data_IF_993059367816
#
_entry.id   IF_993059367816
#
_cell.length_a   1.000
_cell.length_b   1.000
_cell.length_c   1.000
_cell.angle_alpha   90.00
_cell.angle_beta   90.00
_cell.angle_gamma   90.00
#
_symmetry.space_group_name_H-M   'P 1'
#
loop_
_entity.id
_entity.type
_entity.pdbx_description
1 polymer ?
#
# COMPACT_ATOMS: atom_id res chain seq x y z
N UNK A 1 5.12 -11.43 1.98
CA UNK A 1 5.41 -11.34 0.85
C UNK A 1 4.56 -10.01 0.17
N UNK A 2 5.33 -9.05 0.08
CA UNK A 2 4.67 -8.05 -0.42
C UNK A 2 4.28 -7.77 -1.72
N UNK A 3 3.29 -7.07 -2.64
CA UNK A 3 3.46 -7.57 -3.69
C UNK A 3 2.29 -6.12 -4.71
N UNK A 4 3.13 -5.33 -5.65
CA UNK A 4 2.79 -4.19 -6.07
C UNK A 4 2.03 -4.26 -7.64
N UNK A 5 1.12 -4.41 -8.38
CA UNK A 5 0.98 -4.22 -9.62
C UNK A 5 0.30 -2.97 -9.80
N UNK A 6 1.25 -2.32 -11.19
CA UNK A 6 1.85 -0.75 -11.64
C UNK A 6 1.50 -1.16 -13.25
N UNK A 7 0.98 -0.28 -13.67
CA UNK A 7 -0.07 -0.05 -15.14
C UNK A 7 1.68 0.68 -15.49
N UNK A 8 2.45 0.60 -16.73
CA UNK A 8 3.86 1.71 -17.15
C UNK A 8 3.06 1.73 -18.13
N UNK A 9 3.52 2.66 -19.26
CA UNK A 9 3.44 4.07 -20.03
C UNK A 9 2.86 3.30 -21.26
N UNK A 10 2.89 2.13 -21.15
CA UNK A 10 2.37 1.03 -22.80
C UNK A 10 1.02 0.78 -22.34
N UNK A 11 0.65 1.18 -21.04
CA UNK A 11 -0.30 0.46 -20.37
C UNK A 11 -0.62 -1.40 -20.28
N UNK A 12 0.71 -1.80 -19.87
CA UNK A 12 0.83 -3.13 -19.91
C UNK A 12 0.67 -3.00 -18.27
N UNK A 13 0.20 -4.29 -17.53
CA UNK A 13 0.50 -3.77 -16.25
C UNK A 13 1.79 -5.13 -15.67
N UNK A 14 3.03 -4.43 -14.74
CA UNK A 14 3.45 -4.97 -14.45
C UNK A 14 4.38 -5.80 -12.96
N UNK A 15 4.20 -6.43 -12.66
CA UNK A 15 4.07 -7.07 -11.38
C UNK A 15 5.44 -7.11 -10.54
N UNK A 16 5.40 -6.37 -9.18
CA UNK A 16 6.62 -6.35 -8.35
C UNK A 16 5.86 -6.92 -7.34
N UNK A 17 7.46 -7.75 -6.84
CA UNK A 17 7.11 -8.73 -5.89
C UNK A 17 8.56 -8.22 -4.85
N UNK A 18 8.34 -8.15 -3.03
CA UNK A 18 9.46 -7.92 -2.20
C UNK A 18 8.97 -9.60 -1.22
N UNK A 19 10.04 -10.29 -1.21
CA UNK A 19 10.21 -11.20 -0.73
C UNK A 19 10.50 -10.84 1.17
N UNK A 20 11.31 -10.24 1.50
CA UNK A 20 11.59 -9.49 2.63
C UNK A 20 11.49 -8.20 3.01
N UNK A 21 10.87 -8.00 3.85
CA UNK A 21 10.73 -6.68 4.01
C UNK A 21 11.26 -6.82 5.69
N UNK A 22 12.13 -5.83 6.03
CA UNK A 22 12.64 -5.74 7.44
C UNK A 22 11.40 -5.52 8.34
N UNK A 23 11.58 -5.36 9.55
CA UNK A 23 10.52 -4.99 10.71
C UNK A 23 10.42 -4.13 10.91
N UNK A 24 11.74 -3.02 10.58
CA UNK A 24 11.81 -1.79 10.47
C UNK A 24 10.12 -0.50 9.46
N UNK A 25 10.23 -1.45 8.71
CA UNK A 25 9.01 -1.17 7.48
C UNK A 25 7.70 -0.93 8.47
N UNK A 26 7.61 -2.37 8.77
CA UNK A 26 6.39 -2.62 9.55
C UNK A 26 6.12 -1.10 10.75
N UNK A 27 7.25 -1.09 11.27
CA UNK A 27 7.31 -0.27 12.63
C UNK A 27 7.18 1.38 12.11
N UNK A 28 7.87 1.75 11.36
CA UNK A 28 7.28 2.61 10.01
C UNK A 28 6.16 2.94 9.44
N UNK A 29 5.00 1.87 8.73
CA UNK A 29 3.80 1.95 8.40
C UNK A 29 2.83 1.74 9.85
N UNK A 30 3.43 1.58 10.68
CA UNK A 30 2.27 1.34 12.15
C UNK A 30 2.54 3.12 12.51
N UNK A 31 3.50 4.20 12.15
CA UNK A 31 3.92 5.44 12.31
C UNK A 31 3.03 6.21 11.40
N UNK A 32 2.21 5.62 10.32
CA UNK A 32 2.15 6.40 9.10
C UNK A 32 0.58 6.57 9.37
N UNK A 33 0.27 7.30 10.68
CA UNK A 33 -1.14 7.74 10.78
C UNK A 33 -1.13 9.39 10.94
N UNK A 34 -2.80 9.84 10.48
CA UNK A 34 -2.68 11.08 10.69
C UNK A 34 -2.51 12.20 11.49
N UNK A 35 -2.61 11.40 12.73
CA UNK A 35 -1.65 12.28 14.70
C UNK A 35 -1.11 12.37 14.45
N UNK A 36 -0.14 11.37 13.46
CA UNK A 36 1.45 11.90 13.33
C UNK A 36 2.17 12.76 12.67
N UNK A 37 0.74 13.13 11.68
CA UNK A 37 1.04 14.20 10.40
C UNK A 37 -0.12 15.09 9.95
N UNK A 38 -0.06 15.44 11.06
CA UNK A 38 -1.33 16.27 11.05
C UNK A 38 -1.54 17.71 10.13
N UNK A 39 0.11 18.15 9.27
CA UNK A 39 -0.15 19.31 8.65
C UNK A 39 -0.32 18.85 7.39
N UNK A 40 -0.63 17.51 6.60
CA UNK A 40 -0.58 17.21 5.46
C UNK A 40 -2.04 16.96 4.95
N UNK A 41 -2.60 17.58 3.97
CA UNK A 41 -3.80 17.57 3.59
C UNK A 41 -4.36 16.36 2.39
N UNK A 42 -5.08 16.11 2.30
CA UNK A 42 -5.44 14.29 1.60
C UNK A 42 -4.34 14.50 0.26
N UNK A 43 -4.01 15.13 -0.80
CA UNK A 43 -2.92 15.15 -1.79
C UNK A 43 -1.77 14.88 -1.19
N UNK A 44 -1.17 15.78 -0.07
CA UNK A 44 -0.08 15.28 0.52
C UNK A 44 -0.09 13.58 1.41
N UNK A 45 -1.13 13.38 1.60
CA UNK A 45 -1.83 12.17 2.58
C UNK A 45 -1.05 10.78 1.35
N UNK A 46 -1.92 11.12 0.02
CA UNK A 46 -1.85 10.26 -0.80
C UNK A 46 -0.19 10.19 -1.31
N UNK A 47 0.26 10.72 -1.22
CA UNK A 47 2.10 10.87 -1.94
C UNK A 47 2.59 10.73 -0.59
N UNK A 48 2.44 11.00 0.65
CA UNK A 48 2.89 10.14 1.64
C UNK A 48 3.24 8.59 1.69
N UNK A 49 2.05 8.32 1.60
CA UNK A 49 1.31 6.69 1.31
C UNK A 49 2.16 6.02 0.49
N UNK A 50 2.19 6.35 -0.80
CA UNK A 50 2.82 6.39 -2.25
C UNK A 50 4.46 6.13 -2.21
N UNK A 51 4.87 7.05 -1.02
CA UNK A 51 6.57 6.94 -0.76
C UNK A 51 6.54 6.09 0.10
N UNK A 52 6.00 5.65 0.94
CA UNK A 52 5.86 4.50 2.18
C UNK A 52 6.09 3.53 1.65
N UNK A 53 4.94 3.63 0.34
CA UNK A 53 5.17 1.95 -0.44
C UNK A 53 6.40 1.59 -1.56
N UNK A 54 6.72 2.68 -1.97
CA UNK A 54 8.09 2.79 -2.63
C UNK A 54 9.12 2.28 -1.81
N UNK A 55 9.23 2.52 -0.86
CA UNK A 55 10.37 2.64 0.62
C UNK A 55 10.61 1.13 0.86
N UNK A 56 9.24 0.36 0.50
CA UNK A 56 9.51 -1.46 0.58
C UNK A 56 10.24 -2.10 -0.07
N UNK A 57 10.24 -1.59 -1.58
CA UNK A 57 11.08 -2.45 -2.16
C UNK A 57 12.36 -2.29 -2.84
N UNK A 58 13.13 -3.25 -2.38
CA UNK A 58 14.66 -3.14 -2.79
C UNK A 58 14.90 -2.57 -4.15
N UNK A 59 13.92 -3.15 -5.40
CA UNK A 59 13.90 -2.80 -6.46
C UNK A 59 13.79 -1.24 -6.72
N UNK A 60 14.50 -0.55 -7.50
CA UNK A 60 14.57 0.91 -7.64
C UNK A 60 13.52 1.88 -8.50
N UNK A 61 13.20 0.64 -9.33
CA UNK A 61 12.16 0.90 -10.24
C UNK A 61 10.90 1.81 -9.35
N UNK A 62 10.30 0.77 -8.62
CA UNK A 62 9.45 0.82 -7.41
C UNK A 62 9.76 2.30 -6.85
N UNK A 63 9.27 3.29 -7.94
CA UNK A 63 9.43 4.94 -6.80
C UNK A 63 8.35 5.59 -6.34
N UNK A 64 7.77 6.54 -5.85
CA UNK A 64 6.38 6.76 -5.63
C UNK A 64 6.03 7.47 -7.02
N UNK A 65 6.67 8.12 -7.65
CA UNK A 65 6.18 8.48 -9.14
C UNK A 65 5.45 7.05 -9.79
N UNK A 66 6.40 6.03 -9.91
CA UNK A 66 6.04 4.92 -10.31
C UNK A 66 4.39 4.77 -10.34
N UNK A 67 4.44 4.69 -8.91
CA UNK A 67 3.34 4.34 -8.08
C UNK A 67 1.99 5.09 -8.26
N UNK A 68 2.13 6.61 -8.33
CA UNK A 68 0.96 7.48 -8.50
C UNK A 68 0.97 6.99 -10.32
N UNK A 69 1.78 7.13 -11.04
CA UNK A 69 1.08 7.01 -12.08
C UNK A 69 0.66 5.86 -13.17
N UNK A 70 1.16 4.89 -12.16
CA UNK A 70 0.84 3.16 -12.57
C UNK A 70 -0.57 2.84 -11.59
N UNK A 71 -0.91 3.43 -10.99
CA UNK A 71 -2.43 2.75 -10.44
C UNK A 71 -3.86 3.94 -10.64
N UNK A 72 -4.46 3.23 -10.91
CA UNK A 72 -5.79 4.32 -11.41
C UNK A 72 -6.43 4.70 -10.24
N UNK A 73 -6.79 5.34 -10.36
CA UNK A 73 -7.04 6.95 -9.29
C UNK A 73 -8.10 6.48 -8.33
N UNK A 74 -9.23 5.47 -8.74
CA UNK A 74 -10.11 5.22 -7.74
C UNK A 74 -9.66 3.53 -6.94
N UNK A 75 -8.62 3.56 -7.75
CA UNK A 75 -8.60 2.12 -6.90
C UNK A 75 -6.93 2.13 -5.88
N UNK A 76 -6.27 3.85 -5.45
CA UNK A 76 -5.54 3.75 -4.83
C UNK A 76 -5.65 3.25 -3.27
N UNK A 77 -6.92 4.01 -2.87
CA UNK A 77 -7.18 3.55 -1.54
C UNK A 77 -7.39 1.99 -1.38
N UNK A 78 -7.75 1.39 -2.39
CA UNK A 78 -7.68 -0.31 -2.24
C UNK A 78 -6.42 -1.01 -2.26
N UNK A 79 -5.36 -0.48 -2.88
CA UNK A 79 -4.26 -1.08 -3.23
C UNK A 79 -3.35 -0.72 -1.83
N UNK A 80 -3.63 0.43 -1.77
CA UNK A 80 -2.60 0.91 -0.27
C UNK A 80 -3.29 -0.08 0.90
N UNK A 81 -4.64 -0.31 0.81
CA UNK A 81 -5.17 -1.60 2.19
C UNK A 81 -4.63 -2.60 1.97
N UNK A 82 -4.64 -3.00 0.79
CA UNK A 82 -4.24 -4.62 0.45
C UNK A 82 -2.93 -4.35 0.78
N UNK A 83 -1.59 -3.26 0.42
CA UNK A 83 -0.27 -3.25 0.89
C UNK A 83 0.09 -3.51 2.22
N UNK A 84 -0.97 -2.35 3.00
CA UNK A 84 -0.79 -2.67 4.51
C UNK A 84 -1.52 -3.73 4.95
N UNK A 85 -2.16 -4.67 4.62
CA UNK A 85 -2.99 -6.08 4.90
C UNK A 85 -1.97 -6.86 5.07
N UNK A 86 -0.93 -6.76 3.68
CA UNK A 86 0.36 -7.72 3.28
C UNK A 86 1.52 -7.40 4.42
N UNK A 87 1.72 -6.37 4.23
CA UNK A 87 3.09 -5.64 5.13
C UNK A 87 2.58 -6.48 6.64
N UNK A 88 1.36 -6.01 7.62
CA UNK A 88 0.82 -6.14 8.84
C UNK A 88 1.00 -7.85 9.00
N UNK A 89 0.75 -8.76 7.64
CA UNK A 89 0.83 -10.24 7.76
C UNK A 89 -1.06 -10.70 8.12
N UNK A 90 -1.63 -9.36 7.59
CA UNK A 90 -2.96 -9.68 8.07
C UNK A 90 -3.30 -10.79 6.80
N UNK A 91 -4.20 -12.12 7.35
CA UNK A 91 -5.06 -12.68 6.20
C UNK A 91 -6.07 -12.06 5.56
N UNK A 92 -6.37 -12.17 4.06
CA UNK A 92 -7.50 -11.19 3.78
C UNK A 92 -8.87 -12.16 3.55
N UNK A 93 -8.55 -13.22 4.11
CA UNK A 93 -9.42 -14.51 3.96
C UNK A 93 -10.23 -14.01 5.34
N UNK A 94 -9.67 -13.84 6.21
CA UNK A 94 -9.92 -13.59 7.56
C UNK A 94 -10.82 -12.65 8.01
N UNK A 95 -10.13 -11.30 7.27
CA UNK A 95 -10.69 -10.00 7.43
C UNK A 95 -12.37 -9.88 6.56
N UNK A 96 -12.57 -10.79 5.50
CA UNK A 96 -13.57 -10.53 4.67
C UNK A 96 -14.78 -11.72 5.65
N UNK A 97 -14.05 -12.60 6.49
CA UNK A 97 -15.03 -13.39 6.93
C UNK A 97 -15.93 -12.72 8.52
N UNK A 98 -14.73 -11.41 9.24
CA UNK A 98 -15.05 -11.20 10.22
C UNK A 98 -16.18 -9.65 9.50
N UNK A 99 -16.44 -9.58 8.47
CA UNK A 99 -17.11 -8.02 8.33
C UNK A 99 -18.05 -8.86 7.57
N UNK A 100 -18.52 -9.72 7.38
CA UNK A 100 -19.65 -10.65 6.88
C UNK A 100 -20.56 -10.88 7.82
N UNK A 101 -19.93 -11.21 9.24
CA UNK A 101 -20.08 -11.47 10.12
C UNK A 101 -21.09 -10.64 10.76
N UNK A 102 -20.01 -9.70 11.13
CA UNK A 102 -21.14 -7.88 11.96
C UNK A 102 -21.82 -7.48 10.98
N UNK A 103 -22.32 -7.49 9.58
CA UNK A 103 -23.49 -7.64 8.75
C UNK A 103 -24.52 -7.98 8.57
N UNK A 104 -24.43 -9.18 9.76
CA UNK A 104 -25.64 -10.27 10.14
C UNK A 104 -26.30 -10.08 11.44
N UNK A 105 -26.11 -8.79 11.81
CA UNK A 105 -26.54 -8.72 13.85
C UNK A 105 -27.08 -7.60 13.51
#
# INVERSE_FOLDING_TARGET
>A
MLKLDLRNKDGKVEHFQETFVPALKLIEGLKLTPENFPDLDESDWMEKNAEFMASCFEDKSVTKQRILDGVAAWDFNKVFNTFNQQLFGIDPKKVEASESAEKKH
#
